data_IF_011406433110
#
_entry.id   IF_011406433110
#
_cell.length_a   1.000
_cell.length_b   1.000
_cell.length_c   1.000
_cell.angle_alpha   90.00
_cell.angle_beta   90.00
_cell.angle_gamma   90.00
#
_symmetry.space_group_name_H-M   'P 1'
#
loop_
_entity.id
_entity.type
_entity.pdbx_description
1 polymer ?
#
# COMPACT_ATOMS: atom_id res chain seq x y z
N UNK A 1 -17.19 18.80 8.34
CA UNK A 1 -16.90 20.17 7.61
C UNK A 1 -18.14 19.39 6.14
N UNK A 2 -19.14 20.08 5.88
CA UNK A 2 -19.73 19.50 5.09
C UNK A 2 -19.49 20.01 3.66
N UNK A 3 -19.18 19.53 3.13
CA UNK A 3 -19.15 19.93 1.38
C UNK A 3 -19.98 21.58 1.02
N UNK A 4 -20.98 21.54 1.58
CA UNK A 4 -21.67 22.84 1.05
C UNK A 4 -21.56 23.89 1.94
N UNK A 5 -20.89 23.61 3.54
CA UNK A 5 -20.01 25.09 3.94
C UNK A 5 -19.10 25.68 3.36
N UNK A 6 -18.19 24.46 2.72
CA UNK A 6 -16.96 24.81 1.94
C UNK A 6 -17.38 25.75 0.71
N UNK A 7 -18.24 25.55 -0.26
CA UNK A 7 -18.66 26.06 -1.24
C UNK A 7 -19.24 27.24 -1.12
N UNK A 8 -19.91 27.26 0.16
CA UNK A 8 -20.44 28.40 0.37
C UNK A 8 -19.48 29.61 1.15
N UNK A 9 -18.25 29.10 1.58
CA UNK A 9 -17.30 30.01 2.54
C UNK A 9 -16.02 30.33 0.71
N UNK A 10 -15.93 29.90 0.42
CA UNK A 10 -15.27 29.59 -1.28
C UNK A 10 -16.41 30.74 -2.31
N UNK A 11 -17.25 30.29 -2.42
CA UNK A 11 -18.50 31.66 -3.21
C UNK A 11 -17.85 33.15 -2.50
N UNK A 12 -17.65 33.59 -1.60
CA UNK A 12 -17.63 35.03 -0.41
C UNK A 12 -15.88 35.11 -1.17
N UNK A 13 -14.90 34.55 -1.48
CA UNK A 13 -13.69 34.80 -1.60
C UNK A 13 -12.80 34.14 -2.71
N UNK A 14 -13.63 33.91 -4.15
CA UNK A 14 -13.20 33.49 -5.12
C UNK A 14 -12.48 34.05 -5.65
N UNK A 15 -12.31 35.46 -5.76
CA UNK A 15 -10.90 36.69 -5.84
C UNK A 15 -9.78 36.24 -4.86
N UNK A 16 -9.62 35.40 -4.68
CA UNK A 16 -8.02 35.37 -3.67
C UNK A 16 -7.75 33.94 -3.43
N UNK A 17 -7.13 33.97 -4.81
CA UNK A 17 -6.23 32.65 -4.92
C UNK A 17 -5.75 31.87 -4.19
N UNK A 18 -4.86 32.28 -3.06
CA UNK A 18 -4.36 31.73 -2.40
C UNK A 18 -5.34 31.13 -0.96
N UNK A 19 -6.37 31.84 -0.25
CA UNK A 19 -7.13 31.42 0.13
C UNK A 19 -7.83 30.42 -0.77
N UNK A 20 -7.98 30.16 -1.60
CA UNK A 20 -8.53 28.90 -2.56
C UNK A 20 -7.35 27.64 -2.07
N UNK A 21 -6.26 27.87 -2.96
CA UNK A 21 -5.04 27.22 -2.48
C UNK A 21 -5.52 26.50 -1.28
N UNK A 22 -5.12 27.47 0.13
CA UNK A 22 -5.38 26.61 1.28
C UNK A 22 -6.18 25.65 1.75
N UNK A 23 -7.68 26.04 1.34
CA UNK A 23 -8.50 25.97 2.04
C UNK A 23 -8.68 23.93 1.12
N UNK A 24 -8.10 24.50 -0.79
CA UNK A 24 -8.07 22.75 -1.41
C UNK A 24 -7.02 21.93 -0.82
N UNK A 25 -5.94 22.37 -0.09
CA UNK A 25 -4.85 21.77 0.45
C UNK A 25 -5.52 21.09 2.03
N UNK A 26 -6.24 21.56 2.75
CA UNK A 26 -7.04 21.26 3.56
C UNK A 26 -7.49 19.51 3.70
N UNK A 27 -8.39 20.36 2.07
CA UNK A 27 -9.60 19.22 1.89
C UNK A 27 -9.12 17.81 1.83
N UNK A 28 -8.47 18.24 0.72
CA UNK A 28 -7.29 16.95 0.30
C UNK A 28 -6.30 16.28 1.57
N UNK A 29 -6.00 16.85 2.10
CA UNK A 29 -4.90 16.37 3.35
C UNK A 29 -6.35 15.36 4.20
N UNK A 30 -7.39 16.31 4.56
CA UNK A 30 -8.72 15.33 5.44
C UNK A 30 -8.75 14.43 4.42
N UNK A 31 -9.25 14.45 3.54
CA UNK A 31 -9.61 12.91 2.48
C UNK A 31 -8.31 12.07 2.64
N UNK A 32 -7.41 12.35 2.55
CA UNK A 32 -6.14 11.52 2.54
C UNK A 32 -5.88 11.08 3.63
N UNK A 33 -6.25 11.02 4.78
CA UNK A 33 -6.38 10.94 6.27
C UNK A 33 -7.65 10.24 6.59
N UNK A 34 -8.39 10.33 5.65
CA UNK A 34 -9.48 9.93 6.27
C UNK A 34 -9.99 8.11 5.70
N UNK A 35 -9.00 8.59 4.33
CA UNK A 35 -8.30 7.37 3.65
C UNK A 35 -7.65 6.28 3.87
N UNK A 36 -6.55 6.91 4.73
CA UNK A 36 -5.54 6.21 5.13
C UNK A 36 -5.99 5.31 6.89
N UNK A 37 -7.11 5.71 6.63
CA UNK A 37 -7.84 4.30 7.89
C UNK A 37 -7.19 3.02 7.39
N UNK A 38 -6.03 2.47 8.44
CA UNK A 38 -5.67 1.33 8.26
C UNK A 38 -4.45 0.79 6.36
N UNK A 39 -3.28 0.71 6.66
CA UNK A 39 -3.11 -0.06 5.51
C UNK A 39 -3.43 -1.45 5.19
N UNK A 40 -4.16 -1.61 4.58
CA UNK A 40 -4.36 -3.08 4.87
C UNK A 40 -3.31 -4.17 3.99
N UNK A 41 -1.94 -3.66 4.22
CA UNK A 41 -0.81 -4.53 4.95
C UNK A 41 -0.87 -5.19 6.41
N UNK A 42 -1.08 -6.89 6.53
CA UNK A 42 -0.67 -7.15 7.53
C UNK A 42 0.29 -7.23 7.59
N UNK A 43 1.03 -7.46 9.02
CA UNK A 43 2.50 -8.06 9.13
C UNK A 43 2.61 -9.28 8.98
N UNK A 44 3.60 -9.75 8.57
CA UNK A 44 3.64 -11.28 9.13
C UNK A 44 3.89 -12.16 10.77
N UNK A 45 4.22 -11.25 11.38
CA UNK A 45 3.86 -11.50 12.46
C UNK A 45 2.78 -11.28 13.74
N UNK A 46 1.95 -10.61 12.57
CA UNK A 46 0.63 -10.28 13.42
C UNK A 46 -0.32 -11.63 12.64
N UNK A 47 0.17 -12.37 11.66
CA UNK A 47 -1.16 -13.06 11.03
C UNK A 47 -0.49 -13.75 9.63
N UNK A 48 -0.68 -14.65 9.07
CA UNK A 48 0.18 -15.08 7.68
C UNK A 48 -1.15 -15.29 7.19
N UNK A 49 -0.82 -15.36 5.70
CA UNK A 49 -1.95 -15.79 5.10
C UNK A 49 -2.88 -17.06 4.86
N UNK A 50 -3.99 -17.45 4.15
CA UNK A 50 -4.38 -18.41 4.10
C UNK A 50 -3.21 -19.76 3.26
N UNK A 51 -3.45 -20.93 3.60
CA UNK A 51 -2.78 -22.17 2.94
C UNK A 51 -3.25 -21.93 1.32
N UNK A 52 -2.24 -21.93 0.67
CA UNK A 52 -2.12 -21.67 -1.38
C UNK A 52 -2.61 -19.80 -1.68
N UNK A 53 -2.98 -19.20 -0.68
CA UNK A 53 -3.29 -17.79 -0.66
C UNK A 53 -1.91 -17.04 -1.63
N UNK A 54 -2.59 -16.20 -2.86
CA UNK A 54 -1.52 -15.83 -3.86
C UNK A 54 -2.02 -14.56 -3.07
N UNK A 55 -0.88 -13.54 -2.85
CA UNK A 55 -1.02 -12.43 -2.12
C UNK A 55 0.24 -11.24 -2.43
N UNK A 56 -0.01 -10.37 -2.35
CA UNK A 56 0.85 -9.12 -2.75
C UNK A 56 1.51 -9.26 -0.87
N UNK A 57 3.15 -8.98 -1.80
CA UNK A 57 4.17 -9.30 -0.21
C UNK A 57 4.73 -8.46 -0.50
N UNK A 58 5.12 -7.24 0.76
CA UNK A 58 6.91 -6.77 1.21
C UNK A 58 7.52 -7.13 1.87
N UNK A 59 8.90 -7.44 0.60
CA UNK A 59 10.25 -7.82 1.20
C UNK A 59 11.44 -7.15 0.93
N UNK A 60 12.21 -7.85 2.00
CA UNK A 60 13.65 -7.66 1.96
C UNK A 60 14.60 -8.78 1.17
N UNK A 61 15.71 -8.32 0.31
CA UNK A 61 16.53 -9.47 -0.51
C UNK A 61 17.66 -9.08 -0.07
N UNK A 62 18.68 -10.04 0.07
CA UNK A 62 20.20 -10.15 0.09
C UNK A 62 20.89 -9.58 -1.43
N UNK A 63 21.50 -8.36 -0.77
CA UNK A 63 22.19 -7.68 -2.52
C UNK A 63 23.55 -8.13 -2.12
N UNK A 64 24.71 -9.28 -3.09
CA UNK A 64 25.99 -8.49 -2.91
C UNK A 64 26.34 -8.32 -4.16
N UNK A 65 27.19 -6.34 -3.78
CA UNK A 65 27.73 -6.33 -5.20
C UNK A 65 29.18 -6.88 -5.04
N UNK A 66 30.09 -6.52 -6.08
CA UNK A 66 31.75 -6.88 -6.09
C UNK A 66 32.24 -6.29 -5.14
N UNK A 67 31.69 -5.30 -4.30
CA UNK A 67 32.62 -4.37 -2.92
C UNK A 67 31.84 -3.93 -1.83
N UNK A 68 30.83 -4.98 -1.95
CA UNK A 68 29.80 -5.28 -0.40
C UNK A 68 28.65 -6.03 -0.44
N UNK A 69 28.35 -6.26 0.64
CA UNK A 69 27.30 -7.22 0.83
C UNK A 69 25.98 -6.12 1.99
N UNK A 70 24.53 -6.22 0.85
CA UNK A 70 23.90 -5.26 1.96
C UNK A 70 22.17 -5.45 2.02
N UNK A 71 21.53 -5.17 2.70
CA UNK A 71 20.11 -5.84 2.62
C UNK A 71 19.27 -4.64 1.52
N UNK A 72 18.65 -5.19 0.74
CA UNK A 72 17.86 -4.43 0.03
C UNK A 72 16.95 -3.28 0.39
N UNK A 73 16.50 -2.27 -0.59
CA UNK A 73 15.41 -1.46 -0.19
C UNK A 73 14.43 -2.55 -0.27
N UNK A 74 12.63 -1.83 0.44
CA UNK A 74 11.92 -3.05 0.53
C UNK A 74 11.38 -3.10 -0.74
N UNK A 75 11.11 -4.32 -1.57
CA UNK A 75 10.25 -4.50 -2.74
C UNK A 75 9.03 -5.03 -2.49
N UNK A 76 8.38 -5.24 -3.35
CA UNK A 76 6.93 -5.69 -3.43
C UNK A 76 6.48 -6.31 -4.93
N UNK A 77 6.54 -7.85 -4.53
CA UNK A 77 6.03 -8.11 -5.48
C UNK A 77 4.55 -9.67 -5.16
N UNK A 78 4.71 -10.35 -5.97
CA UNK A 78 3.50 -11.46 -5.75
C UNK A 78 3.92 -12.89 -5.29
N UNK A 79 3.74 -13.37 -4.44
CA UNK A 79 3.66 -14.88 -3.47
C UNK A 79 2.57 -15.54 -3.57
N UNK A 80 2.72 -16.95 -3.51
CA UNK A 80 1.80 -17.81 -2.64
C UNK A 80 2.18 -18.55 -1.50
N UNK A 81 1.51 -18.71 -0.35
CA UNK A 81 2.03 -19.32 0.66
C UNK A 81 1.44 -20.58 0.90
N UNK A 82 2.12 -21.28 1.12
CA UNK A 82 1.56 -22.32 1.15
C UNK A 82 2.86 -23.60 2.21
N UNK A 83 2.49 -24.13 3.29
CA UNK A 83 3.49 -24.83 4.16
C UNK A 83 4.45 -24.45 4.43
N UNK A 84 4.37 -23.39 4.58
CA UNK A 84 5.47 -22.47 5.42
C UNK A 84 6.19 -21.75 4.44
N UNK A 85 5.93 -21.93 2.80
CA UNK A 85 7.29 -21.29 1.93
C UNK A 85 6.15 -20.22 1.77
N UNK A 86 7.05 -19.66 0.73
CA UNK A 86 6.81 -18.63 0.04
C UNK A 86 7.33 -18.91 -1.25
N UNK A 87 6.10 -19.07 -2.35
CA UNK A 87 6.80 -19.31 -3.65
C UNK A 87 6.19 -18.23 -4.33
N UNK A 88 7.33 -17.34 -5.39
CA UNK A 88 7.00 -16.57 -6.73
C UNK A 88 6.15 -17.49 -7.58
N UNK A 89 5.77 -16.72 -9.27
CA UNK A 89 5.52 -16.81 -10.46
C UNK A 89 5.86 -17.73 -10.92
N UNK A 90 7.19 -17.50 -10.61
CA UNK A 90 8.47 -18.07 -11.14
C UNK A 90 9.23 -19.54 -10.72
N UNK A 91 8.22 -19.99 -9.98
CA UNK A 91 8.75 -21.00 -9.03
C UNK A 91 9.65 -21.07 -7.77
N UNK A 92 10.17 -19.77 -7.65
CA UNK A 92 11.35 -19.58 -6.84
C UNK A 92 10.88 -19.49 -5.48
N UNK A 93 11.09 -20.28 -4.55
CA UNK A 93 10.73 -20.95 -3.36
C UNK A 93 11.73 -20.09 -2.08
N UNK A 94 10.98 -19.75 -1.30
CA UNK A 94 11.60 -18.85 -0.22
C UNK A 94 11.21 -19.52 1.42
N UNK A 95 11.96 -19.33 2.44
CA UNK A 95 11.32 -19.63 3.80
C UNK A 95 10.75 -17.92 4.41
N UNK A 96 11.57 -17.14 3.93
CA UNK A 96 10.67 -15.50 4.22
C UNK A 96 11.07 -15.26 5.26
N UNK A 97 12.27 -15.97 6.21
CA UNK A 97 12.61 -15.30 7.78
C UNK A 97 13.59 -14.43 7.82
N UNK A 98 14.35 -14.67 7.00
CA UNK A 98 15.71 -13.69 7.01
C UNK A 98 16.49 -12.93 5.75
N UNK A 99 17.09 -12.39 5.68
CA UNK A 99 17.91 -11.62 4.62
C UNK A 99 19.23 -12.28 4.55
N UNK A 100 18.97 -13.15 3.56
CA UNK A 100 20.48 -14.06 3.17
C UNK A 100 20.65 -14.81 2.08
N UNK A 101 21.89 -14.89 1.33
CA UNK A 101 22.29 -15.11 0.14
C UNK A 101 20.70 -15.86 -0.78
N UNK A 102 20.68 -17.25 0.16
CA UNK A 102 19.21 -18.13 -0.52
C UNK A 102 17.88 -17.99 0.21
N UNK A 103 17.30 -16.80 0.90
CA UNK A 103 16.38 -16.45 1.62
C UNK A 103 15.92 -15.46 1.74
N UNK A 104 15.10 -14.83 1.54
CA UNK A 104 14.32 -13.02 1.77
C UNK A 104 13.92 -13.39 3.53
N UNK A 105 13.38 -11.78 3.72
CA UNK A 105 12.60 -11.29 4.70
C UNK A 105 11.03 -10.91 4.38
N UNK A 106 10.54 -11.70 4.54
CA UNK A 106 8.74 -11.34 4.10
C UNK A 106 8.41 -10.47 5.70
N UNK A 107 8.05 -9.30 5.17
CA UNK A 107 7.86 -8.15 6.40
C UNK A 107 6.24 -8.13 6.60
N UNK A 108 5.66 -7.94 5.53
CA UNK A 108 4.03 -8.00 4.95
C UNK A 108 3.44 -8.44 4.30
N UNK A 109 2.34 -8.47 4.10
CA UNK A 109 1.26 -9.18 3.25
C UNK A 109 0.00 -8.67 2.83
N UNK A 110 -0.64 -8.48 1.97
CA UNK A 110 -2.24 -8.30 1.72
C UNK A 110 -2.91 -8.31 0.55
N UNK A 111 -4.04 -9.03 1.08
CA UNK A 111 -4.69 -9.92 -0.29
C UNK A 111 -4.45 -8.69 -1.22
N UNK A 112 -4.89 -9.67 -2.91
CA UNK A 112 -4.95 -8.99 -3.98
C UNK A 112 -5.69 -8.30 -4.53
N UNK A 113 -6.21 -7.03 -4.10
CA UNK A 113 -7.66 -6.70 -4.25
C UNK A 113 -8.43 -6.65 -5.82
N UNK A 114 -9.54 -7.46 -5.94
CA UNK A 114 -9.95 -7.48 -7.23
C UNK A 114 -10.40 -5.89 -7.58
N UNK A 115 -10.12 -5.72 -8.91
CA UNK A 115 -10.76 -4.50 -10.10
C UNK A 115 -11.86 -4.11 -9.55
N UNK A 116 -13.09 -5.09 -9.21
CA UNK A 116 -14.52 -4.12 -8.46
C UNK A 116 -13.92 -3.20 -7.23
N UNK A 117 -13.24 -4.05 -6.45
CA UNK A 117 -13.46 -3.60 -5.04
C UNK A 117 -11.82 -2.54 -5.13
N UNK A 118 -11.11 -2.49 -5.82
CA UNK A 118 -10.59 -1.13 -5.97
C UNK A 118 -11.92 -0.24 -6.93
N UNK A 119 -12.59 -0.43 -7.65
CA UNK A 119 -13.74 0.72 -8.34
C UNK A 119 -14.35 0.86 -6.80
N UNK A 120 -14.42 0.65 -6.01
CA UNK A 120 -15.68 0.40 -4.69
C UNK A 120 -15.03 1.53 -3.83
N UNK A 121 -13.82 0.87 -3.79
CA UNK A 121 -13.01 1.91 -3.04
C UNK A 121 -12.43 3.22 -3.15
N UNK A 122 -12.31 3.50 -4.82
CA UNK A 122 -12.38 4.53 -5.45
C UNK A 122 -13.35 5.47 -6.00
N UNK A 123 -14.77 4.97 -5.36
CA UNK A 123 -16.29 5.37 -5.87
C UNK A 123 -16.13 6.78 -5.70
N UNK A 124 -15.75 7.42 -4.36
CA UNK A 124 -15.81 8.72 -4.20
C UNK A 124 -15.00 9.71 -4.94
N UNK A 125 -13.91 8.95 -5.73
CA UNK A 125 -12.75 10.14 -6.70
C UNK A 125 -13.75 9.89 -7.77
N UNK A 126 -14.29 8.78 -8.33
CA UNK A 126 -15.19 8.77 -9.53
C UNK A 126 -16.01 9.66 -9.81
N UNK A 127 -17.25 10.08 -8.86
CA UNK A 127 -18.07 10.66 -8.67
C UNK A 127 -17.60 12.24 -8.78
N UNK A 128 -16.23 12.29 -9.17
CA UNK A 128 -15.58 13.76 -8.38
C UNK A 128 -15.01 14.60 -9.19
N UNK A 129 -15.22 13.88 -10.56
CA UNK A 129 -14.53 14.36 -11.99
C UNK A 129 -15.48 14.38 -12.93
#
# INVERSE_FOLDING_TARGET
MKLKDIVRQLANRINQPHVVEVYLRQVYAKGFLEGAKQSSWIRVEERLPDEGQRVLVGFLYYYKYDNREAESRKHIDIFTYENGVWTTDCDISYLGRNVQKDDIKVVCWMPIPSFDEILKSNRDIVNKI
#
